data_IF_668337208463
#
_entry.id   IF_668337208463
#
_cell.length_a   1.000
_cell.length_b   1.000
_cell.length_c   1.000
_cell.angle_alpha   90.00
_cell.angle_beta   90.00
_cell.angle_gamma   90.00
#
_symmetry.space_group_name_H-M   'P 1'
#
loop_
_entity.id
_entity.type
_entity.pdbx_description
1 polymer ?
#
# COMPACT_ATOMS: atom_id res chain seq x y z
N UNK A 1 -14.26 15.17 -9.28
CA UNK A 1 -13.30 15.34 -9.37
C UNK A 1 -12.35 15.22 -8.41
N UNK A 2 -11.64 14.40 -8.62
CA UNK A 2 -10.25 14.26 -7.40
C UNK A 2 -10.44 13.48 -6.13
N UNK A 3 -11.93 13.14 -5.85
CA UNK A 3 -12.55 12.18 -4.62
C UNK A 3 -12.04 10.77 -4.41
N UNK A 4 -10.71 10.75 -4.33
CA UNK A 4 -10.44 8.89 -4.49
C UNK A 4 -10.60 8.19 -3.81
N UNK A 5 -11.41 8.31 -3.00
CA UNK A 5 -12.16 7.43 -1.74
C UNK A 5 -13.63 6.97 -2.74
N UNK A 6 -13.90 7.66 -3.34
CA UNK A 6 -15.19 7.42 -3.90
C UNK A 6 -15.00 6.16 -5.02
N UNK A 7 -13.46 6.73 -5.71
CA UNK A 7 -13.24 5.99 -7.22
C UNK A 7 -12.60 4.70 -6.21
N UNK A 8 -12.58 4.47 -5.14
CA UNK A 8 -11.78 3.49 -4.35
C UNK A 8 -13.45 2.35 -3.92
N UNK A 9 -13.83 3.01 -3.68
CA UNK A 9 -15.05 2.41 -2.98
C UNK A 9 -16.18 1.49 -4.15
N UNK A 10 -16.26 2.73 -5.27
CA UNK A 10 -16.75 2.21 -6.64
C UNK A 10 -15.90 0.43 -7.09
N UNK A 11 -14.74 0.52 -6.80
CA UNK A 11 -14.03 -0.85 -7.20
C UNK A 11 -14.01 -1.78 -5.75
N UNK A 12 -14.44 -1.36 -5.17
CA UNK A 12 -15.15 -2.70 -3.61
C UNK A 12 -16.39 -2.92 -4.39
N UNK A 13 -16.97 -2.05 -4.48
CA UNK A 13 -18.63 -2.46 -5.19
C UNK A 13 -18.38 -3.31 -5.91
N UNK A 14 -17.45 -4.11 -7.02
CA UNK A 14 -17.36 -4.32 -8.18
C UNK A 14 -16.68 -5.87 -7.50
N UNK A 15 -16.29 -6.43 -6.48
CA UNK A 15 -15.78 -7.37 -5.81
C UNK A 15 -17.35 -7.95 -5.30
N UNK A 16 -16.49 -9.23 -5.86
CA UNK A 16 -17.47 -10.53 -4.94
C UNK A 16 -17.07 -11.79 -4.34
N UNK A 17 -15.87 -11.67 -4.16
CA UNK A 17 -14.98 -12.39 -3.21
C UNK A 17 -15.37 -12.17 -2.01
N UNK A 18 -14.57 -12.88 -0.97
CA UNK A 18 -14.74 -13.25 0.69
C UNK A 18 -13.42 -11.94 1.10
N UNK A 19 -12.78 -11.50 0.34
CA UNK A 19 -11.44 -10.48 0.64
C UNK A 19 -11.48 -9.67 -0.51
N UNK A 20 -10.85 -8.49 -0.17
CA UNK A 20 -10.67 -7.97 -0.86
C UNK A 20 -8.95 -7.73 -1.28
N UNK A 21 -8.17 -7.56 -2.28
CA UNK A 21 -6.66 -6.77 -2.59
C UNK A 21 -7.04 -6.02 -3.25
N UNK A 22 -6.33 -4.67 -2.95
CA UNK A 22 -7.07 -3.62 -3.91
C UNK A 22 -5.49 -2.98 -3.95
N UNK A 23 -4.88 -2.74 -5.36
CA UNK A 23 -3.32 -2.21 -5.17
C UNK A 23 -3.88 -1.16 -6.13
N UNK A 24 -3.01 -0.35 -5.80
CA UNK A 24 -2.71 1.12 -7.14
C UNK A 24 -2.03 0.43 -8.49
N UNK A 25 -2.02 1.24 -9.65
CA UNK A 25 -2.12 0.95 -10.55
C UNK A 25 -0.57 0.64 -10.79
N UNK A 26 0.29 1.37 -10.21
CA UNK A 26 1.66 1.57 -9.44
C UNK A 26 2.41 0.21 -9.32
N UNK A 27 1.69 0.06 -8.45
CA UNK A 27 2.10 -1.26 -7.40
C UNK A 27 2.31 -2.70 -7.67
N UNK A 28 2.65 -3.16 -7.55
CA UNK A 28 2.97 -4.46 -8.43
C UNK A 28 3.00 -5.61 -6.63
N UNK A 29 2.53 -6.76 -6.43
CA UNK A 29 2.75 -8.01 -5.44
C UNK A 29 4.38 -8.24 -5.53
N UNK A 30 4.93 -8.92 -4.89
CA UNK A 30 5.99 -9.73 -4.60
C UNK A 30 5.29 -11.62 -5.58
N UNK A 31 6.09 -11.90 -5.44
CA UNK A 31 5.53 -13.54 -6.25
C UNK A 31 5.29 -14.42 -4.45
N UNK A 32 6.04 -13.92 -3.45
CA UNK A 32 5.90 -14.69 -1.86
C UNK A 32 4.63 -13.93 -1.42
N UNK A 33 4.43 -12.72 -1.88
CA UNK A 33 3.07 -12.32 -1.27
C UNK A 33 1.79 -13.07 -1.91
N UNK A 34 1.84 -13.02 -3.22
CA UNK A 34 0.51 -13.90 -3.84
C UNK A 34 0.37 -15.41 -3.09
N UNK A 35 1.89 -16.02 -3.26
CA UNK A 35 1.79 -17.12 -3.07
C UNK A 35 1.49 -17.64 -1.45
N UNK A 36 1.39 -16.99 -0.57
CA UNK A 36 1.02 -17.00 1.09
C UNK A 36 -0.30 -16.24 1.06
N UNK A 37 -0.53 -15.64 0.32
CA UNK A 37 -1.77 -15.19 0.56
C UNK A 37 -3.03 -16.16 0.79
N UNK A 38 -3.24 -17.28 0.32
CA UNK A 38 -4.81 -17.98 0.60
C UNK A 38 -4.84 -18.52 2.13
N UNK A 39 -3.00 -18.88 2.23
CA UNK A 39 -3.05 -19.45 3.59
C UNK A 39 -3.06 -18.83 4.51
N UNK A 40 -2.49 -17.44 4.38
CA UNK A 40 -3.18 -16.22 5.26
C UNK A 40 -4.48 -16.04 5.64
N UNK A 41 -5.09 -15.83 4.46
CA UNK A 41 -6.13 -15.69 4.80
C UNK A 41 -7.39 -16.62 5.51
N UNK A 42 -6.77 -17.76 5.00
CA UNK A 42 -7.74 -19.09 6.09
C UNK A 42 -7.19 -19.31 7.19
N UNK A 43 -5.90 -18.78 7.73
CA UNK A 43 -5.09 -19.06 8.88
C UNK A 43 -5.69 -18.21 9.80
N UNK A 44 -6.37 -16.85 9.46
CA UNK A 44 -6.95 -16.26 10.38
C UNK A 44 -8.13 -15.31 10.08
N UNK A 45 -8.84 -16.08 9.96
CA UNK A 45 -10.25 -15.97 9.70
C UNK A 45 -11.47 -14.81 10.25
N UNK A 46 -10.48 -14.19 11.31
CA UNK A 46 -11.99 -13.23 11.86
C UNK A 46 -10.54 -12.06 11.74
N UNK A 47 -9.61 -11.78 11.36
CA UNK A 47 -8.76 -10.50 11.23
C UNK A 47 -9.06 -9.80 9.92
N UNK A 48 -9.64 -8.61 9.87
CA UNK A 48 -10.26 -7.96 8.44
C UNK A 48 -9.67 -6.47 7.89
N UNK A 49 -8.74 -7.04 8.31
CA UNK A 49 -6.98 -6.21 7.53
C UNK A 49 -5.74 -6.15 7.80
N UNK A 50 -5.35 -6.17 6.61
CA UNK A 50 -3.55 -6.21 6.54
C UNK A 50 -3.49 -5.42 6.09
N UNK A 51 -2.01 -4.98 6.91
CA UNK A 51 -1.16 -3.78 6.56
C UNK A 51 -0.32 -4.67 5.83
N UNK A 52 0.49 -4.17 4.44
CA UNK A 52 1.17 -4.82 3.49
C UNK A 52 2.58 -3.69 3.30
N UNK A 53 3.84 -4.35 3.57
CA UNK A 53 4.92 -3.23 3.66
C UNK A 53 5.12 -2.76 1.98
N UNK A 54 5.30 -1.56 1.73
CA UNK A 54 5.52 -1.08 0.27
C UNK A 54 7.20 -0.83 0.30
N UNK A 55 7.32 -1.34 -0.99
CA UNK A 55 8.77 -0.92 -1.50
C UNK A 55 8.97 -0.38 -2.15
N UNK A 56 9.17 1.34 -1.71
CA UNK A 56 9.36 2.59 -2.94
C UNK A 56 10.55 3.00 -3.35
N UNK A 57 11.15 2.72 -4.42
CA UNK A 57 12.26 2.70 -5.22
C UNK A 57 12.02 3.98 -6.00
N UNK A 58 12.93 4.84 -6.32
CA UNK A 58 13.22 6.43 -7.09
C UNK A 58 14.33 6.21 -7.84
N UNK A 59 14.06 6.28 -9.30
CA UNK A 59 15.25 5.77 -10.25
C UNK A 59 15.79 7.31 -10.49
N UNK A 60 17.03 7.61 -10.51
CA UNK A 60 17.52 8.84 -10.45
C UNK A 60 17.97 9.72 -9.15
N UNK A 61 17.24 8.89 -7.94
CA UNK A 61 17.47 9.42 -6.84
C UNK A 61 19.40 10.15 -6.40
N UNK A 62 18.86 11.16 -5.61
CA UNK A 62 20.91 11.41 -5.38
C UNK A 62 20.59 12.00 -3.94
N UNK A 63 21.86 11.81 -3.46
CA UNK A 63 21.67 12.76 -1.88
C UNK A 63 21.21 13.77 -1.78
N UNK A 64 21.11 14.62 -2.91
CA UNK A 64 20.86 15.67 -2.92
C UNK A 64 19.14 15.73 -2.26
N UNK A 65 18.80 14.92 -3.04
CA UNK A 65 17.46 14.86 -3.20
C UNK A 65 16.95 14.10 -1.74
N UNK A 66 17.66 13.53 -1.03
CA UNK A 66 17.64 12.84 0.07
C UNK A 66 17.26 13.87 1.41
N UNK A 67 18.61 14.45 0.94
CA UNK A 67 18.64 15.04 2.41
C UNK A 67 17.59 16.30 2.05
N UNK A 68 17.14 16.93 0.97
CA UNK A 68 16.43 18.02 0.53
C UNK A 68 14.64 17.43 1.15
N UNK A 69 14.52 15.80 1.24
CA UNK A 69 13.05 15.81 1.57
C UNK A 69 13.19 14.44 2.66
N UNK A 70 14.50 14.43 3.11
CA UNK A 70 14.20 13.96 4.87
C UNK A 70 14.17 12.86 4.72
N UNK A 71 14.70 11.71 3.49
CA UNK A 71 14.46 10.80 3.59
C UNK A 71 15.57 9.56 4.14
N UNK A 72 15.11 8.20 4.37
CA UNK A 72 15.77 7.17 4.87
C UNK A 72 15.85 6.22 3.47
N UNK A 73 17.13 5.85 2.93
CA UNK A 73 17.23 4.74 2.53
C UNK A 73 18.64 3.66 2.91
N UNK A 74 17.83 2.41 2.78
CA UNK A 74 18.38 1.16 2.80
C UNK A 74 19.43 0.73 1.91
N UNK A 75 20.49 0.17 2.48
CA UNK A 75 21.40 -1.16 1.25
C UNK A 75 20.77 -1.15 0.01
N UNK A 76 19.33 -1.67 -0.04
CA UNK A 76 19.01 -2.18 -1.12
C UNK A 76 18.13 -1.07 -1.97
N UNK A 77 18.78 0.13 -1.80
CA UNK A 77 18.25 1.13 -2.31
C UNK A 77 16.47 1.82 -1.71
N UNK A 78 15.92 1.36 -1.21
CA UNK A 78 14.38 0.97 -0.78
C UNK A 78 14.52 2.25 0.27
N UNK A 79 13.21 3.06 0.07
CA UNK A 79 13.38 4.47 0.60
C UNK A 79 11.63 4.72 1.85
N UNK A 80 12.31 5.07 2.77
CA UNK A 80 11.88 5.25 4.15
C UNK A 80 10.76 3.63 4.06
N UNK A 81 11.58 2.45 4.18
CA UNK A 81 11.24 1.22 4.02
C UNK A 81 10.90 0.88 5.86
N UNK A 82 9.87 0.39 6.29
CA UNK A 82 8.77 -0.35 5.92
C UNK A 82 7.72 1.19 4.93
N UNK A 83 7.01 1.20 4.52
CA UNK A 83 5.95 1.84 4.37
C UNK A 83 4.88 0.84 4.19
N UNK A 84 4.02 0.89 5.25
CA UNK A 84 2.72 -0.26 5.24
C UNK A 84 1.44 0.73 4.98
N UNK A 85 0.81 -0.09 4.16
CA UNK A 85 -0.33 0.37 3.21
C UNK A 85 -1.42 -0.98 3.69
N UNK A 86 -2.67 0.08 3.50
CA UNK A 86 -4.06 -0.93 4.07
C UNK A 86 -4.38 -1.12 2.46
N UNK A 87 -4.03 -2.73 2.04
CA UNK A 87 -4.18 -3.53 1.04
C UNK A 87 -4.96 -4.30 0.67
N UNK A 88 -5.34 -5.10 2.00
CA UNK A 88 -6.33 -6.66 1.64
C UNK A 88 -6.66 -6.16 2.95
N UNK A 89 -8.35 -6.31 2.77
CA UNK A 89 -9.83 -6.14 3.18
C UNK A 89 -10.66 -7.08 3.19
N UNK A 90 -11.20 -7.38 4.23
CA UNK A 90 -12.61 -8.46 4.71
C UNK A 90 -13.40 -7.26 3.27
N UNK A 91 -14.47 -8.11 3.01
CA UNK A 91 -15.21 -7.61 1.96
C UNK A 91 -16.88 -7.74 2.55
N UNK A 92 -17.04 -6.92 3.64
CA UNK A 92 -17.74 -6.58 4.22
C UNK A 92 -18.23 -5.11 4.51
N UNK A 93 -19.73 -4.15 4.37
CA UNK A 93 -19.59 -2.88 4.00
C UNK A 93 -19.68 -1.97 4.81
N UNK A 94 -19.21 -2.45 6.22
CA UNK A 94 -18.77 -1.94 6.87
C UNK A 94 -17.57 -0.99 6.74
N UNK A 95 -16.27 -2.13 5.89
CA UNK A 95 -15.09 -1.15 5.53
C UNK A 95 -15.05 -0.36 4.43
N UNK A 96 -14.86 0.79 4.26
CA UNK A 96 -14.50 1.78 3.32
C UNK A 96 -13.33 2.83 3.63
N UNK A 97 -13.53 3.20 2.20
CA UNK A 97 -12.94 4.26 1.65
C UNK A 97 -13.11 5.12 2.38
N UNK A 98 -12.56 6.66 3.04
CA UNK A 98 -12.79 7.72 3.33
C UNK A 98 -11.67 8.77 3.58
N UNK A 99 -12.19 10.34 3.31
CA UNK A 99 -11.96 11.40 2.62
C UNK A 99 -11.40 11.76 1.62
N UNK A 100 -11.61 13.01 1.07
CA UNK A 100 -11.03 13.25 -0.37
C UNK A 100 -9.84 12.71 -0.28
N UNK A 101 -8.89 13.25 -0.12
CA UNK A 101 -7.19 13.17 0.15
C UNK A 101 -6.76 12.49 1.12
N UNK A 102 -5.50 11.99 0.88
CA UNK A 102 -4.85 11.27 2.01
C UNK A 102 -6.37 10.70 2.47
N UNK A 103 -7.07 9.76 1.51
CA UNK A 103 -7.99 8.13 1.76
C UNK A 103 -7.44 7.51 2.80
N UNK A 104 -8.03 7.00 3.87
CA UNK A 104 -7.78 5.99 4.48
C UNK A 104 -9.04 4.89 4.54
N UNK A 105 -8.51 3.62 5.12
CA UNK A 105 -10.15 2.62 4.99
C UNK A 105 -10.38 3.04 6.84
N UNK A 106 -11.78 2.87 6.41
CA UNK A 106 -12.66 2.72 7.64
C UNK A 106 -13.29 1.84 7.93
N UNK A 107 -13.78 1.67 9.54
CA UNK A 107 -15.25 0.52 9.56
C UNK A 107 -14.48 -0.75 9.94
N UNK A 108 -12.98 -0.90 9.95
CA UNK A 108 -12.59 -2.47 10.49
C UNK A 108 -12.69 -2.38 11.85
N UNK A 109 -12.74 -3.76 12.29
CA UNK A 109 -12.81 -3.96 13.78
C UNK A 109 -11.37 -4.43 14.31
N UNK A 110 -10.60 -4.94 13.41
CA UNK A 110 -9.30 -6.10 13.75
C UNK A 110 -8.42 -5.72 12.23
N UNK A 111 -6.76 -5.60 12.86
CA UNK A 111 -5.75 -5.61 11.89
C UNK A 111 -4.74 -6.10 12.10
N UNK A 112 -3.96 -6.60 11.45
CA UNK A 112 -2.66 -7.23 11.33
C UNK A 112 -1.71 -6.63 10.23
N UNK A 113 -0.35 -6.23 10.91
CA UNK A 113 0.29 -5.91 10.07
C UNK A 113 1.69 -7.06 9.48
N UNK A 114 1.83 -7.46 8.36
CA UNK A 114 2.83 -8.12 7.96
C UNK A 114 4.03 -8.28 8.68
N UNK A 115 4.56 -9.56 9.16
CA UNK A 115 6.06 -9.20 9.49
C UNK A 115 6.85 -8.88 8.67
N UNK A 116 8.37 -8.14 8.82
CA UNK A 116 9.39 -8.30 8.01
C UNK A 116 10.49 -9.50 7.98
N UNK A 117 10.13 -10.24 9.08
CA UNK A 117 11.05 -11.62 9.05
C UNK A 117 10.49 -12.54 9.25
N UNK A 118 10.81 -13.78 10.18
CA UNK A 118 9.97 -14.69 10.41
C UNK A 118 9.31 -15.42 8.66
N UNK A 119 9.96 -15.68 7.64
CA UNK A 119 9.45 -16.19 6.45
C UNK A 119 8.67 -15.00 5.97
N UNK A 120 8.19 -14.22 6.35
CA UNK A 120 7.50 -12.63 5.45
C UNK A 120 8.66 -11.46 4.91
N UNK A 121 9.92 -11.89 4.68
CA UNK A 121 10.98 -11.01 4.28
C UNK A 121 10.59 -10.71 2.79
N UNK A 122 10.11 -11.73 2.09
CA UNK A 122 9.80 -11.65 0.54
C UNK A 122 8.23 -11.23 0.12
N UNK A 123 7.10 -10.73 1.13
CA UNK A 123 5.82 -10.32 1.45
C UNK A 123 6.15 -9.13 1.18
N UNK A 124 5.90 -8.38 -0.02
CA UNK A 124 5.46 -6.64 -0.05
C UNK A 124 5.25 -6.38 -1.86
N UNK A 125 4.88 -5.12 -1.35
CA UNK A 125 4.18 -4.40 -2.53
C UNK A 125 5.70 -3.21 -3.31
N UNK A 126 5.59 -3.86 -4.27
CA UNK A 126 6.51 -3.04 -5.35
C UNK A 126 6.02 -1.40 -5.90
N UNK A 127 6.77 -0.53 -5.78
CA UNK A 127 6.24 0.61 -6.24
C UNK A 127 7.44 1.55 -6.51
N UNK A 128 7.97 1.05 -7.44
CA UNK A 128 9.01 1.84 -8.67
C UNK A 128 8.71 3.37 -9.07
N UNK A 129 9.31 4.29 -8.92
CA UNK A 129 9.16 5.48 -9.38
C UNK A 129 10.63 5.95 -10.15
N UNK A 130 10.30 7.17 -11.12
CA UNK A 130 11.72 8.35 -11.50
C UNK A 130 11.59 9.25 -10.44
N UNK A 131 12.47 10.33 -10.54
CA UNK A 131 12.76 11.23 -9.91
C UNK A 131 11.47 12.54 -10.54
N UNK A 132 11.77 12.45 -11.75
CA UNK A 132 10.82 13.49 -11.97
C UNK A 132 9.21 12.91 -12.00
N UNK A 133 8.89 11.91 -11.79
CA UNK A 133 7.65 11.15 -11.90
C UNK A 133 7.40 11.84 -10.07
N UNK A 134 8.55 11.47 -9.37
CA UNK A 134 8.25 11.77 -7.84
C UNK A 134 7.86 13.51 -7.49
N UNK A 135 9.01 13.89 -8.50
CA UNK A 135 8.61 15.75 -8.05
C UNK A 135 7.58 16.22 -8.69
N UNK A 136 6.29 15.66 -9.85
CA UNK A 136 5.71 16.15 -9.98
C UNK A 136 4.71 15.53 -9.41
N UNK A 137 4.81 14.72 -8.75
CA UNK A 137 3.57 14.10 -7.31
C UNK A 137 3.68 15.11 -6.23
N UNK A 138 4.90 15.51 -5.61
CA UNK A 138 4.82 16.52 -4.74
C UNK A 138 4.31 17.70 -5.27
N UNK A 139 4.52 18.36 -6.36
CA UNK A 139 3.91 19.71 -6.51
C UNK A 139 2.55 19.19 -6.59
N UNK A 140 1.82 18.30 -7.18
CA UNK A 140 0.54 18.08 -7.36
C UNK A 140 0.02 18.21 -6.02
N UNK A 141 0.68 17.20 -4.64
CA UNK A 141 -0.15 17.42 -3.62
C UNK A 141 0.25 18.53 -2.77
N UNK A 142 0.97 20.00 -3.22
CA UNK A 142 1.12 21.10 -2.85
C UNK A 142 0.06 22.47 -3.20
N UNK A 143 -0.81 21.54 -4.59
CA UNK A 143 -1.88 22.25 -5.20
C UNK A 143 -3.12 21.72 -4.51
N UNK A 144 -2.89 21.18 -3.62
CA UNK A 144 -4.30 20.68 -3.02
C UNK A 144 -4.53 20.94 -1.91
#
# INVERSE_FOLDING_TARGET
>A
KGHFADWKNQLIDMCTGDFIFQIDADELPSQMLIDILPQLLESNPDNELYLVPRVNTVEGLTPEHIQKWGWRVNEKGWVNFPDYQTRIMKNIPEIKWVNKVHERLDGFKSYAALPLDMGFEDCYLIHPKTIERQEKQNNFYDTL
#
